data_IF_927754824377
#
_entry.id   IF_927754824377
#
_cell.length_a   1.000
_cell.length_b   1.000
_cell.length_c   1.000
_cell.angle_alpha   90.00
_cell.angle_beta   90.00
_cell.angle_gamma   90.00
#
_symmetry.space_group_name_H-M   'P 1'
#
loop_
_entity.id
_entity.type
_entity.pdbx_description
1 polymer ?
#
# COMPACT_ATOMS: atom_id res chain seq x y z
N UNK A 1 14.91 -43.09 0.68
CA UNK A 1 14.29 -42.44 1.39
C UNK A 1 14.38 -41.29 2.03
N UNK A 2 15.92 -41.00 2.37
CA UNK A 2 16.55 -39.67 3.01
C UNK A 2 16.37 -38.29 2.09
N UNK A 3 16.81 -38.70 0.81
CA UNK A 3 16.04 -37.59 -0.55
C UNK A 3 14.72 -37.13 -0.59
N UNK A 4 13.66 -38.09 -0.64
CA UNK A 4 12.34 -37.87 -0.19
C UNK A 4 11.90 -37.19 0.96
N UNK A 5 12.12 -37.49 1.47
CA UNK A 5 12.08 -36.93 3.36
C UNK A 5 12.40 -35.24 3.41
N UNK A 6 13.88 -34.79 2.94
CA UNK A 6 14.38 -34.03 2.83
C UNK A 6 13.89 -32.76 1.87
N UNK A 7 13.29 -33.30 0.25
CA UNK A 7 12.44 -32.63 -0.42
C UNK A 7 10.64 -31.83 0.13
N UNK A 8 10.53 -33.03 0.96
CA UNK A 8 9.22 -32.78 1.70
C UNK A 8 9.71 -31.50 2.97
N UNK A 9 10.25 -32.33 3.30
CA UNK A 9 10.93 -31.06 4.79
C UNK A 9 10.92 -29.83 4.13
N UNK A 10 11.82 -29.72 3.32
CA UNK A 10 12.26 -28.00 2.60
C UNK A 10 10.60 -27.56 1.97
N UNK A 11 10.15 -27.96 1.30
CA UNK A 11 8.45 -27.79 0.79
C UNK A 11 7.72 -27.47 1.66
N UNK A 12 7.32 -28.09 2.91
CA UNK A 12 6.30 -27.72 3.90
C UNK A 12 7.05 -26.52 4.59
N UNK A 13 8.02 -26.20 4.63
CA UNK A 13 9.12 -24.98 5.13
C UNK A 13 8.45 -23.82 4.32
N UNK A 14 8.73 -23.85 3.14
CA UNK A 14 8.34 -23.04 1.97
C UNK A 14 7.18 -22.17 2.29
N UNK A 15 6.21 -23.52 2.16
CA UNK A 15 4.57 -23.28 2.14
C UNK A 15 4.06 -22.36 3.33
N UNK A 16 5.03 -22.64 4.58
CA UNK A 16 4.32 -21.76 5.96
C UNK A 16 5.12 -21.20 6.25
N UNK A 17 6.20 -20.46 5.49
CA UNK A 17 6.66 -18.74 5.19
C UNK A 17 5.44 -18.02 4.41
N UNK A 18 4.94 -18.63 2.96
CA UNK A 18 4.08 -18.36 2.61
C UNK A 18 2.46 -17.78 3.11
N UNK A 19 2.18 -18.73 3.56
CA UNK A 19 1.18 -18.63 4.74
C UNK A 19 1.32 -17.81 5.90
N UNK A 20 2.32 -17.75 6.58
CA UNK A 20 2.94 -16.76 7.47
C UNK A 20 2.85 -15.78 7.16
N UNK A 21 3.23 -15.12 6.01
CA UNK A 21 3.42 -13.83 4.98
C UNK A 21 1.94 -13.30 4.97
N UNK A 22 0.75 -14.53 4.40
CA UNK A 22 0.04 -13.95 3.91
C UNK A 22 -0.96 -13.23 5.53
N UNK A 23 -0.65 -14.26 6.15
CA UNK A 23 -1.30 -13.91 7.27
C UNK A 23 -1.00 -12.71 8.52
N UNK A 24 0.34 -12.12 7.91
CA UNK A 24 1.22 -10.80 9.02
C UNK A 24 0.06 -9.97 7.79
N UNK A 25 -0.04 -10.15 6.79
CA UNK A 25 -0.30 -8.61 5.58
C UNK A 25 -1.55 -8.14 5.63
N UNK A 26 -2.56 -9.88 5.93
CA UNK A 26 -3.87 -9.80 5.97
C UNK A 26 -4.15 -8.73 7.69
N UNK A 27 -3.21 -9.30 8.89
CA UNK A 27 -3.12 -8.59 10.11
C UNK A 27 -3.15 -7.02 9.81
N UNK A 28 -2.36 -6.97 9.09
CA UNK A 28 -2.01 -5.38 9.19
C UNK A 28 -2.77 -5.13 8.04
N UNK A 29 -3.10 -5.30 7.16
CA UNK A 29 -4.43 -4.39 6.27
C UNK A 29 -5.67 -4.75 7.02
N UNK A 30 -5.97 -5.68 7.63
CA UNK A 30 -7.73 -5.39 8.49
C UNK A 30 -7.79 -4.45 9.76
N UNK A 31 -6.22 -4.78 10.43
CA UNK A 31 -6.19 -2.83 11.28
C UNK A 31 -6.24 -1.82 10.75
N UNK A 32 -5.54 -1.63 9.84
CA UNK A 32 -5.85 -0.29 8.80
C UNK A 32 -7.62 -0.01 8.35
N UNK A 33 -7.69 -0.88 7.64
CA UNK A 33 -9.00 -0.96 7.54
C UNK A 33 -10.22 -0.42 8.91
N UNK A 34 -9.57 -1.58 9.94
CA UNK A 34 -10.40 -0.65 11.05
C UNK A 34 -10.39 0.53 11.72
N UNK A 35 -9.15 0.65 11.41
CA UNK A 35 -8.60 2.19 11.65
C UNK A 35 -9.37 3.28 10.70
N UNK A 36 -9.33 3.12 9.35
CA UNK A 36 -10.22 3.75 8.39
C UNK A 36 -11.67 4.08 8.60
N UNK A 37 -12.60 2.62 8.94
CA UNK A 37 -13.68 2.27 9.31
C UNK A 37 -13.87 3.58 10.52
N UNK A 38 -13.17 3.56 11.60
CA UNK A 38 -13.53 4.25 12.60
C UNK A 38 -13.16 5.59 12.30
N UNK A 39 -12.49 6.11 12.26
CA UNK A 39 -11.78 7.41 12.04
C UNK A 39 -11.58 8.34 10.64
N UNK A 40 -12.10 7.18 9.55
CA UNK A 40 -11.76 7.86 8.01
C UNK A 40 -13.48 8.79 7.42
N UNK A 41 -12.88 9.42 6.73
CA UNK A 41 -13.48 10.48 6.26
C UNK A 41 -13.70 10.31 4.82
N UNK A 42 -14.64 10.41 3.48
CA UNK A 42 -15.00 11.00 2.31
C UNK A 42 -14.52 12.41 1.91
N UNK A 43 -14.76 13.25 3.10
CA UNK A 43 -14.54 14.38 2.96
C UNK A 43 -12.77 14.91 2.90
N UNK A 44 -12.44 15.31 2.07
CA UNK A 44 -10.99 15.28 1.80
C UNK A 44 -10.27 15.99 2.41
N UNK A 45 -9.29 15.76 2.95
CA UNK A 45 -8.25 16.47 4.22
C UNK A 45 -6.83 16.74 3.59
N UNK A 46 -7.08 18.26 3.78
CA UNK A 46 -5.84 19.36 3.31
C UNK A 46 -6.02 19.74 2.24
N UNK A 47 -4.45 18.96 1.99
CA UNK A 47 -3.51 18.72 0.56
C UNK A 47 -4.81 18.19 0.04
N UNK A 48 -4.95 17.12 -0.16
CA UNK A 48 -6.00 16.46 -0.85
C UNK A 48 -7.30 17.58 -1.51
N UNK A 49 -7.57 18.80 -1.06
CA UNK A 49 -8.29 19.80 -1.51
C UNK A 49 -7.72 20.33 -2.29
N UNK A 50 -6.47 20.71 -2.78
CA UNK A 50 -5.35 21.39 -3.51
C UNK A 50 -5.33 20.26 -4.47
N UNK A 51 -4.11 19.86 -4.61
CA UNK A 51 -3.22 19.70 -6.06
C UNK A 51 -3.86 18.34 -6.37
N UNK A 52 -5.05 17.41 -6.30
CA UNK A 52 -5.74 16.47 -6.77
C UNK A 52 -7.07 16.90 -7.23
N UNK A 53 -7.81 17.37 -6.98
CA UNK A 53 -9.03 18.27 -7.18
C UNK A 53 -8.57 19.82 -8.50
N UNK A 54 -7.61 20.13 -8.03
CA UNK A 54 -7.41 21.42 -9.39
C UNK A 54 -6.49 21.23 -10.09
N UNK A 55 -5.75 19.94 -10.00
CA UNK A 55 -4.51 19.56 -11.50
C UNK A 55 -5.15 18.46 -11.82
N UNK A 56 -6.26 17.90 -11.58
CA UNK A 56 -6.01 16.74 -12.30
C UNK A 56 -7.11 16.29 -11.99
N UNK A 57 -8.64 16.31 -11.20
CA UNK A 57 -9.85 15.68 -11.37
C UNK A 57 -10.83 16.52 -11.83
N UNK A 58 -10.57 18.04 -11.61
CA UNK A 58 -11.46 19.23 -12.17
C UNK A 58 -11.02 19.33 -13.78
N UNK A 59 -9.54 19.26 -14.37
CA UNK A 59 -9.65 18.82 -15.65
C UNK A 59 -9.50 17.64 -15.90
N UNK A 60 -9.95 16.93 -16.09
CA UNK A 60 -10.80 15.22 -16.01
C UNK A 60 -11.96 15.37 -16.56
N UNK A 61 -12.82 15.97 -15.49
CA UNK A 61 -14.08 16.41 -15.96
C UNK A 61 -14.47 17.35 -16.55
N UNK A 62 -13.36 18.46 -17.19
CA UNK A 62 -13.79 19.21 -17.70
C UNK A 62 -12.96 18.93 -19.26
N UNK A 63 -12.76 18.08 -19.68
CA UNK A 63 -12.10 17.61 -20.75
C UNK A 63 -11.25 18.64 -20.90
N UNK A 64 -10.31 18.58 -20.36
CA UNK A 64 -8.80 19.66 -20.46
C UNK A 64 -8.17 19.26 -20.13
N UNK A 65 -7.32 17.98 -19.32
CA UNK A 65 -6.57 17.06 -18.86
C UNK A 65 -5.62 16.50 -19.57
N UNK A 66 -4.28 17.40 -19.80
CA UNK A 66 -3.00 16.98 -20.20
C UNK A 66 -2.16 15.83 -19.80
N UNK A 67 -1.33 15.93 -20.70
CA UNK A 67 -0.29 14.27 -20.48
C UNK A 67 0.70 15.36 -19.21
N UNK A 68 0.70 16.49 -19.60
CA UNK A 68 1.60 17.29 -18.97
C UNK A 68 1.32 17.66 -17.24
N UNK A 69 0.22 17.16 -17.24
CA UNK A 69 0.16 17.75 -15.80
C UNK A 69 0.25 16.39 -14.83
N UNK A 70 0.03 15.30 -15.76
CA UNK A 70 0.83 14.17 -14.46
C UNK A 70 2.34 14.27 -14.11
N UNK A 71 2.85 15.11 -14.81
CA UNK A 71 4.40 15.20 -14.49
C UNK A 71 4.77 16.20 -13.58
N UNK A 72 3.81 17.30 -14.26
CA UNK A 72 4.07 18.93 -13.31
C UNK A 72 3.74 18.71 -11.60
N UNK A 73 4.79 19.39 -11.16
CA UNK A 73 5.17 19.44 -9.71
C UNK A 73 3.78 19.96 -8.71
N UNK A 74 3.56 19.27 -7.91
CA UNK A 74 2.72 19.02 -6.53
C UNK A 74 3.64 19.28 -5.68
N UNK A 75 3.74 20.63 -4.92
CA UNK A 75 4.44 21.33 -3.91
C UNK A 75 5.76 21.05 -4.42
N UNK A 76 6.92 19.92 -3.57
CA UNK A 76 7.97 19.45 -3.70
C UNK A 76 8.25 18.42 -4.66
N UNK A 77 7.26 17.67 -5.28
CA UNK A 77 7.08 16.53 -5.58
C UNK A 77 6.48 16.41 -7.11
N UNK A 78 7.31 15.38 -7.49
CA UNK A 78 6.44 15.11 -9.32
C UNK A 78 5.47 13.81 -9.03
N UNK A 79 4.23 13.61 -8.40
CA UNK A 79 3.45 12.49 -8.45
C UNK A 79 2.84 11.61 -9.31
N UNK A 80 3.05 11.33 -10.36
CA UNK A 80 3.07 10.59 -11.79
C UNK A 80 2.07 9.54 -11.28
N UNK A 81 2.67 8.68 -10.53
CA UNK A 81 2.08 7.62 -10.01
C UNK A 81 0.84 7.24 -9.23
N UNK A 82 1.27 8.49 -8.11
CA UNK A 82 0.08 8.99 -7.34
C UNK A 82 -0.93 9.26 -8.03
N UNK A 83 -1.00 10.46 -9.20
CA UNK A 83 -2.03 10.92 -10.05
C UNK A 83 -2.34 10.00 -10.98
N UNK A 84 -1.70 9.22 -11.36
CA UNK A 84 -2.00 7.96 -12.76
C UNK A 84 -3.30 6.99 -11.55
N UNK A 85 -2.67 6.54 -10.34
CA UNK A 85 -3.84 6.30 -9.19
C UNK A 85 -4.69 6.49 -9.27
N UNK A 86 -5.11 7.82 -8.73
CA UNK A 86 -6.04 8.67 -8.11
C UNK A 86 -7.26 8.82 -9.26
N UNK A 87 -6.53 9.01 -10.65
CA UNK A 87 -7.12 9.46 -11.86
C UNK A 87 -8.54 7.92 -12.02
N UNK A 88 -7.23 6.79 -11.85
CA UNK A 88 -8.10 5.64 -12.22
C UNK A 88 -9.00 4.95 -11.43
N UNK A 89 -8.98 5.69 -10.19
CA UNK A 89 -9.76 5.30 -8.64
C UNK A 89 -11.15 6.06 -8.98
N UNK A 90 -10.79 7.45 -9.21
CA UNK A 90 -12.28 8.25 -9.80
C UNK A 90 -12.81 7.11 -10.71
N UNK A 91 -11.91 7.21 -12.02
CA UNK A 91 -12.48 6.66 -13.18
C UNK A 91 -13.33 4.91 -12.83
N UNK A 92 -13.49 4.48 -11.74
CA UNK A 92 -13.77 3.21 -11.68
C UNK A 92 -14.89 3.42 -10.58
N UNK A 93 -14.37 4.15 -9.60
CA UNK A 93 -15.56 4.26 -8.64
C UNK A 93 -16.55 5.24 -9.48
N UNK A 94 -16.74 6.26 -10.45
CA UNK A 94 -17.35 7.18 -10.83
C UNK A 94 -17.46 8.30 -10.26
N UNK A 95 -17.11 8.71 -9.04
CA UNK A 95 -16.71 9.69 -8.25
C UNK A 95 -15.66 9.73 -7.45
N UNK A 96 -15.13 10.86 -6.94
CA UNK A 96 -14.05 10.98 -6.27
C UNK A 96 -14.32 10.60 -4.65
N UNK A 97 -13.30 9.72 -3.89
CA UNK A 97 -13.86 9.03 -2.73
C UNK A 97 -12.86 8.95 -2.03
N UNK A 98 -11.87 9.96 -1.02
CA UNK A 98 -11.03 9.39 -0.17
C UNK A 98 -11.29 8.36 0.60
N UNK A 99 -12.16 7.63 0.98
CA UNK A 99 -12.49 6.83 1.61
C UNK A 99 -11.83 5.16 0.55
N UNK A 100 -11.73 5.52 -0.57
CA UNK A 100 -11.75 4.67 -1.71
C UNK A 100 -10.34 4.80 -2.16
N UNK A 101 -9.20 5.51 -1.59
CA UNK A 101 -7.73 6.05 -1.97
C UNK A 101 -7.57 5.51 -0.76
N UNK A 102 -7.94 5.34 0.65
CA UNK A 102 -7.25 5.07 1.63
C UNK A 102 -6.95 3.83 1.87
N UNK A 103 -8.32 3.02 1.15
CA UNK A 103 -8.33 1.52 1.17
C UNK A 103 -7.70 1.11 0.38
N UNK A 104 -7.23 1.55 -0.72
CA UNK A 104 -6.23 0.95 -2.00
C UNK A 104 -4.86 1.55 -1.61
N UNK A 105 -4.79 2.72 -0.94
CA UNK A 105 -3.10 2.77 0.05
C UNK A 105 -2.87 2.08 0.65
N UNK A 106 -4.17 1.44 1.65
CA UNK A 106 -3.97 0.29 2.84
C UNK A 106 -3.30 -1.08 1.87
N UNK A 107 -3.46 -1.00 0.94
CA UNK A 107 -4.10 -2.57 0.35
C UNK A 107 -1.84 -2.63 -0.25
N UNK A 108 -1.47 -1.75 -0.95
CA UNK A 108 -0.32 -0.82 -1.71
C UNK A 108 0.60 -1.43 -0.24
N UNK A 109 0.10 -0.65 0.92
CA UNK A 109 0.99 -0.78 2.06
C UNK A 109 1.69 -2.38 2.15
N UNK A 110 0.11 -3.05 2.84
CA UNK A 110 0.23 -4.10 2.83
C UNK A 110 1.05 -5.66 2.09
N UNK A 111 0.99 -4.80 0.77
CA UNK A 111 1.62 -5.63 -0.80
C UNK A 111 3.26 -5.37 -0.46
N UNK A 112 3.48 -4.64 -0.06
CA UNK A 112 4.80 -3.71 -0.54
C UNK A 112 5.53 -4.59 1.25
N UNK A 113 4.90 -4.62 2.37
CA UNK A 113 5.40 -5.59 3.24
C UNK A 113 5.48 -7.14 2.79
N UNK A 114 4.42 -7.37 2.39
CA UNK A 114 4.92 -9.07 1.21
C UNK A 114 5.72 -9.36 0.93
N UNK A 115 6.05 -7.71 0.02
CA UNK A 115 7.34 -8.37 -1.28
C UNK A 115 8.72 -8.33 -0.18
N UNK A 116 8.63 -7.31 0.36
CA UNK A 116 9.54 -7.27 1.78
C UNK A 116 9.98 -8.50 2.21
N UNK A 117 9.37 -9.15 2.85
CA UNK A 117 9.33 -10.34 3.31
C UNK A 117 9.67 -11.56 2.59
N UNK A 118 9.13 -11.22 1.40
CA UNK A 118 9.79 -12.07 0.55
C UNK A 118 11.17 -12.31 0.02
N UNK A 119 11.29 -10.77 -0.52
CA UNK A 119 12.89 -10.53 -0.52
C UNK A 119 13.73 -10.74 0.36
N UNK A 120 13.37 -10.51 2.22
CA UNK A 120 14.32 -10.96 2.95
C UNK A 120 14.56 -12.30 3.20
N UNK A 121 12.97 -13.28 2.56
CA UNK A 121 13.44 -14.59 2.71
C UNK A 121 14.53 -15.17 1.96
N UNK A 122 14.12 -14.17 0.52
CA UNK A 122 15.36 -14.97 -0.70
C UNK A 122 16.59 -14.19 -0.21
N UNK A 123 16.80 -13.66 0.42
CA UNK A 123 18.44 -12.54 1.08
C UNK A 123 18.84 -14.16 1.93
N UNK A 124 18.29 -14.31 3.07
CA UNK A 124 18.64 -15.17 4.16
C UNK A 124 18.09 -16.70 4.42
N UNK A 125 17.22 -16.77 3.26
CA UNK A 125 16.67 -18.26 3.20
C UNK A 125 15.75 -18.84 3.96
N UNK A 126 16.28 -20.09 4.51
CA UNK A 126 15.53 -20.75 5.67
C UNK A 126 15.60 -20.01 7.01
N UNK A 127 16.63 -19.30 6.90
CA UNK A 127 16.81 -19.01 8.17
C UNK A 127 16.28 -17.95 8.81
N UNK A 128 14.94 -17.36 8.10
CA UNK A 128 13.98 -15.96 8.33
C UNK A 128 13.19 -17.02 9.72
N UNK A 129 13.44 -16.40 10.29
CA UNK A 129 12.55 -16.86 11.92
C UNK A 129 10.98 -16.10 12.35
N UNK A 130 10.53 -16.71 13.56
CA UNK A 130 9.14 -15.74 13.70
C UNK A 130 9.10 -14.54 13.97
N UNK A 131 10.42 -14.15 14.67
CA UNK A 131 10.56 -12.68 15.02
C UNK A 131 10.33 -11.71 13.78
N UNK A 132 10.55 -11.86 13.02
CA UNK A 132 10.35 -10.80 11.60
C UNK A 132 9.18 -10.74 11.36
N UNK A 133 8.35 -12.00 11.81
CA UNK A 133 6.61 -11.56 11.72
C UNK A 133 6.15 -10.89 13.10
N UNK A 134 6.48 -11.40 14.07
CA UNK A 134 6.38 -10.82 15.54
C UNK A 134 6.75 -9.16 15.12
N UNK A 135 7.35 -8.54 14.68
CA UNK A 135 8.32 -7.44 14.53
C UNK A 135 7.25 -6.09 13.40
N UNK A 136 6.73 -7.65 12.63
CA UNK A 136 6.40 -6.65 11.19
C UNK A 136 4.47 -6.34 11.81
N UNK A 137 4.00 -7.51 12.51
CA UNK A 137 2.38 -6.99 13.21
C UNK A 137 2.15 -5.82 13.40
N UNK A 138 3.52 -5.54 14.73
CA UNK A 138 2.64 -4.39 15.42
C UNK A 138 3.03 -3.10 14.58
N UNK A 139 4.33 -3.19 14.44
CA UNK A 139 4.68 -1.99 13.33
C UNK A 139 4.12 -1.74 12.11
N UNK A 140 3.73 -2.84 11.39
CA UNK A 140 2.29 -2.41 10.60
C UNK A 140 0.68 -1.94 10.96
N UNK A 141 0.56 -2.71 12.30
CA UNK A 141 -0.84 -2.34 12.80
C UNK A 141 -0.85 -1.49 13.83
N UNK A 142 0.06 -0.93 14.28
CA UNK A 142 -0.01 -0.20 15.14
C UNK A 142 -0.13 1.32 14.71
N UNK A 143 -1.69 2.14 14.81
CA UNK A 143 -1.60 3.23 14.41
C UNK A 143 -0.50 4.56 14.88
N UNK A 144 0.73 4.14 14.54
CA UNK A 144 1.66 5.39 14.61
C UNK A 144 1.90 6.22 13.36
N UNK A 145 1.68 5.90 12.51
CA UNK A 145 1.47 6.60 10.89
C UNK A 145 -0.08 6.53 10.69
N UNK A 146 -1.22 7.03 11.41
CA UNK A 146 -2.75 6.94 11.26
C UNK A 146 -2.77 7.81 10.11
N UNK A 147 -2.38 8.84 10.11
CA UNK A 147 -2.26 10.40 9.18
C UNK A 147 -2.19 9.41 7.84
N UNK A 148 -1.02 9.09 7.76
CA UNK A 148 -0.83 8.38 5.97
C UNK A 148 -1.71 7.45 5.69
N UNK A 149 -2.56 6.72 6.78
CA UNK A 149 -3.95 5.75 6.93
C UNK A 149 -5.07 5.99 6.58
N UNK A 150 -5.00 7.42 7.06
CA UNK A 150 -6.51 8.53 6.81
C UNK A 150 -6.30 9.35 6.08
N UNK A 151 -5.23 9.64 5.27
CA UNK A 151 -5.01 10.38 3.60
C UNK A 151 -4.82 9.59 2.53
N UNK A 152 -5.89 10.18 1.86
CA UNK A 152 -5.88 9.39 0.36
C UNK A 152 -4.65 9.68 -0.39
N UNK A 153 -4.09 11.25 -0.64
CA UNK A 153 -3.39 11.01 -1.25
C UNK A 153 -1.50 11.03 -0.79
N UNK A 154 -1.30 9.69 0.16
CA UNK A 154 -0.50 9.37 0.72
C UNK A 154 0.39 8.15 -0.11
N UNK A 155 -0.40 7.87 -1.22
CA UNK A 155 0.12 6.72 -1.75
C UNK A 155 1.61 6.87 -2.13
N UNK A 156 2.24 7.86 -2.44
CA UNK A 156 3.69 8.34 -2.43
C UNK A 156 4.41 7.93 -1.46
N UNK A 157 3.94 7.62 -0.42
CA UNK A 157 4.82 7.07 0.27
C UNK A 157 5.19 5.61 0.58
N UNK A 158 4.15 5.38 0.09
CA UNK A 158 3.82 3.77 -0.11
C UNK A 158 4.05 3.60 -1.53
N UNK A 159 4.32 4.06 -2.32
CA UNK A 159 5.16 3.62 -3.59
C UNK A 159 6.65 3.45 -3.46
N UNK A 160 7.41 4.87 -2.77
CA UNK A 160 8.74 4.63 -2.70
C UNK A 160 9.17 3.27 -1.81
N UNK A 161 8.39 2.92 -0.72
CA UNK A 161 8.66 1.71 -0.44
C UNK A 161 8.52 0.79 -1.45
N UNK A 162 7.68 0.62 -2.43
CA UNK A 162 7.77 -0.41 -3.17
C UNK A 162 8.91 -0.48 -4.27
N UNK A 163 8.88 0.86 -4.67
CA UNK A 163 10.12 0.88 -5.61
C UNK A 163 11.34 0.98 -4.96
N UNK A 164 11.60 0.98 -3.64
CA UNK A 164 12.78 0.81 -3.22
C UNK A 164 13.50 -0.23 -3.25
N UNK A 165 13.07 -1.25 -3.55
CA UNK A 165 13.72 -2.62 -3.83
C UNK A 165 13.73 -3.13 -5.10
#
# INVERSE_FOLDING_TARGET
>A
MKLFQYAYTHFLKEQSFYAKALATVLVIFGARLWLINNYGSSVPYWDQWGTPLTDLFLPWLNCDLSVEQFFAFSNEHRPFFTRSLDLSLLVVNGQWDPLVEMVVNSGIYAFAIFIFMVIIKNLIGNRVDHSLFLLLIPLGAIPFGWESTLAGLHTGWYLVLLFTF
#
